data_IF_185429167031
#
_entry.id   IF_185429167031
#
_cell.length_a   1.000
_cell.length_b   1.000
_cell.length_c   1.000
_cell.angle_alpha   90.00
_cell.angle_beta   90.00
_cell.angle_gamma   90.00
#
_symmetry.space_group_name_H-M   'P 1'
#
loop_
_entity.id
_entity.type
_entity.pdbx_description
1 polymer ?
#
# COMPACT_ATOMS: atom_id res chain seq x y z
N UNK A 1 -10.55 50.12 -27.60
CA UNK A 1 -11.49 50.03 -27.34
C UNK A 1 -11.66 49.29 -25.80
N UNK A 2 -12.10 49.88 -24.92
CA UNK A 2 -12.01 49.34 -23.31
C UNK A 2 -13.03 48.73 -23.15
N UNK A 3 -13.56 47.61 -22.28
CA UNK A 3 -14.39 47.01 -22.15
C UNK A 3 -14.83 47.49 -20.79
N UNK A 4 -15.66 47.79 -20.55
CA UNK A 4 -16.35 48.54 -18.82
C UNK A 4 -16.57 46.89 -17.95
N UNK A 5 -15.93 47.55 -16.90
CA UNK A 5 -16.18 47.00 -16.00
C UNK A 5 -17.61 47.25 -15.10
N UNK A 6 -18.05 46.80 -14.44
CA UNK A 6 -19.48 46.89 -13.82
C UNK A 6 -19.14 46.52 -12.05
N UNK A 7 -19.11 47.11 -11.54
CA UNK A 7 -18.81 46.94 -9.90
C UNK A 7 -20.16 46.33 -9.03
N UNK A 8 -19.63 44.91 -8.25
CA UNK A 8 -20.69 44.13 -7.64
C UNK A 8 -21.68 44.79 -6.77
N UNK A 9 -22.65 44.25 -7.08
CA UNK A 9 -24.03 45.35 -5.89
C UNK A 9 -23.84 44.19 -4.06
N UNK A 10 -23.43 45.55 -3.72
CA UNK A 10 -23.57 45.16 -1.93
C UNK A 10 -24.97 45.09 -2.26
N UNK A 11 -25.59 43.98 -1.06
CA UNK A 11 -27.04 43.52 -0.56
C UNK A 11 -26.64 43.65 0.95
N UNK A 12 -27.89 44.73 1.27
CA UNK A 12 -27.87 45.58 2.66
C UNK A 12 -28.94 44.19 3.32
N UNK A 13 -28.80 43.96 4.71
CA UNK A 13 -29.58 43.36 5.64
C UNK A 13 -30.65 44.62 5.89
N UNK A 14 -32.04 43.33 5.94
CA UNK A 14 -33.31 44.08 6.22
C UNK A 14 -33.53 44.79 8.04
N UNK A 15 -33.64 45.66 8.38
CA UNK A 15 -34.23 45.81 9.84
C UNK A 15 -35.54 45.63 9.69
N UNK A 16 -35.51 44.97 10.67
CA UNK A 16 -37.32 44.30 11.01
C UNK A 16 -37.56 45.13 12.39
N UNK A 17 -38.82 46.19 12.09
CA UNK A 17 -39.69 47.09 12.58
C UNK A 17 -40.15 46.48 13.86
N UNK A 18 -40.05 46.83 14.89
CA UNK A 18 -41.04 46.52 16.12
C UNK A 18 -42.15 47.57 15.97
N UNK A 19 -43.51 46.89 16.06
CA UNK A 19 -44.78 47.76 16.41
C UNK A 19 -44.82 47.61 17.52
N UNK A 20 -44.82 48.92 18.49
CA UNK A 20 -45.33 49.35 19.63
C UNK A 20 -46.81 49.37 19.56
N UNK A 21 -47.58 48.53 20.70
CA UNK A 21 -49.58 48.59 20.40
C UNK A 21 -49.27 49.46 21.71
N UNK A 22 -50.36 50.26 21.56
CA UNK A 22 -50.73 51.49 22.47
C UNK A 22 -51.84 50.73 23.50
N UNK A 23 -51.13 51.32 24.91
CA UNK A 23 -52.27 50.88 25.87
C UNK A 23 -53.66 51.26 26.11
N UNK A 24 -54.23 50.64 27.04
CA UNK A 24 -55.68 50.88 27.33
C UNK A 24 -55.72 51.68 29.09
N UNK A 25 -56.84 52.52 29.02
CA UNK A 25 -56.71 52.73 30.50
C UNK A 25 -57.46 51.95 31.31
N UNK A 26 -57.31 52.14 32.41
CA UNK A 26 -57.98 51.76 33.75
C UNK A 26 -59.24 51.92 34.06
N UNK A 27 -60.23 50.65 34.77
CA UNK A 27 -61.64 50.84 35.39
C UNK A 27 -61.31 50.70 36.88
N UNK A 28 -62.19 51.53 37.33
CA UNK A 28 -61.92 51.63 39.00
C UNK A 28 -62.61 50.45 39.80
N UNK A 29 -61.83 50.52 41.12
CA UNK A 29 -62.05 49.77 42.16
C UNK A 29 -63.83 49.30 42.73
N UNK A 30 -64.51 48.25 42.98
CA UNK A 30 -65.23 47.73 43.99
C UNK A 30 -64.85 47.75 45.20
N UNK A 31 -65.85 47.44 46.38
CA UNK A 31 -65.09 47.60 47.79
C UNK A 31 -65.53 45.98 48.26
N UNK A 32 -64.95 45.41 49.40
CA UNK A 32 -64.36 44.54 49.99
C UNK A 32 -65.91 43.72 50.43
N UNK A 33 -66.15 42.28 50.39
CA UNK A 33 -66.59 41.30 51.10
C UNK A 33 -65.07 40.18 52.00
N UNK A 34 -65.54 40.07 53.06
CA UNK A 34 -65.61 39.44 54.14
C UNK A 34 -65.02 37.65 53.72
N UNK A 35 -63.87 37.10 54.24
CA UNK A 35 -63.79 35.80 53.95
C UNK A 35 -64.27 34.82 54.46
N UNK A 36 -64.34 33.37 53.48
CA UNK A 36 -64.89 32.01 54.02
C UNK A 36 -63.69 31.15 53.90
N UNK A 37 -63.18 30.91 54.79
CA UNK A 37 -62.21 29.72 54.55
C UNK A 37 -62.49 28.18 54.59
N UNK A 38 -62.52 28.14 52.97
CA UNK A 38 -63.03 26.74 52.82
C UNK A 38 -61.51 26.14 52.31
N UNK A 39 -61.30 25.48 52.97
CA UNK A 39 -59.70 24.13 52.78
C UNK A 39 -60.42 23.30 51.18
N UNK A 40 -59.90 23.39 50.32
CA UNK A 40 -60.04 22.91 49.32
C UNK A 40 -58.96 21.36 49.49
N UNK A 41 -59.71 20.42 49.39
CA UNK A 41 -58.54 19.23 49.26
C UNK A 41 -57.65 19.31 47.88
N UNK A 42 -56.29 19.42 48.59
CA UNK A 42 -55.53 19.15 47.04
C UNK A 42 -55.81 17.96 45.97
N UNK A 43 -56.07 18.24 44.96
CA UNK A 43 -55.64 17.05 44.23
C UNK A 43 -54.37 16.22 44.39
N UNK A 44 -54.81 14.44 44.33
CA UNK A 44 -53.25 14.20 44.70
C UNK A 44 -52.28 14.53 43.16
N UNK A 45 -51.33 14.83 44.04
CA UNK A 45 -49.95 14.47 43.08
C UNK A 45 -50.06 13.36 41.85
N UNK A 46 -50.30 13.38 40.79
CA UNK A 46 -49.66 12.22 39.84
C UNK A 46 -48.52 12.04 40.07
N UNK A 47 -47.92 10.26 40.03
CA UNK A 47 -47.04 9.89 39.62
C UNK A 47 -46.14 10.71 38.53
N UNK A 48 -45.34 11.56 38.47
CA UNK A 48 -44.62 12.08 37.39
C UNK A 48 -43.56 10.52 37.15
N UNK A 49 -44.09 9.81 35.52
CA UNK A 49 -43.15 8.84 35.47
C UNK A 49 -41.97 9.26 35.00
N UNK A 50 -40.81 8.58 35.38
CA UNK A 50 -39.66 8.98 35.06
C UNK A 50 -38.77 8.81 33.34
N UNK A 51 -39.13 10.22 32.75
CA UNK A 51 -38.56 9.94 31.43
C UNK A 51 -37.26 9.61 31.12
N UNK A 52 -36.41 9.27 31.99
CA UNK A 52 -34.91 9.36 32.06
C UNK A 52 -34.51 8.00 31.42
N UNK A 53 -35.34 6.67 31.47
CA UNK A 53 -35.25 5.58 30.73
C UNK A 53 -35.10 5.39 29.46
N UNK A 54 -35.80 6.23 28.98
CA UNK A 54 -35.91 5.89 27.27
C UNK A 54 -34.39 7.09 26.82
N UNK A 55 -33.91 7.74 26.96
CA UNK A 55 -32.89 8.21 26.60
C UNK A 55 -31.50 7.10 26.55
N UNK A 56 -31.17 6.95 27.93
CA UNK A 56 -30.14 5.73 28.16
C UNK A 56 -30.17 4.19 27.38
N UNK A 57 -31.62 4.20 26.84
CA UNK A 57 -31.52 2.99 25.97
C UNK A 57 -31.37 3.52 24.53
N UNK A 58 -31.60 4.37 24.10
CA UNK A 58 -31.75 4.65 22.71
C UNK A 58 -29.45 5.41 22.72
N UNK A 59 -29.40 6.05 23.65
CA UNK A 59 -27.73 5.97 23.55
C UNK A 59 -27.09 4.70 23.27
N UNK A 60 -27.32 3.16 24.38
CA UNK A 60 -26.52 2.45 24.24
C UNK A 60 -27.06 1.86 22.93
N UNK A 61 -28.24 1.66 22.53
CA UNK A 61 -28.40 1.43 20.94
C UNK A 61 -27.91 1.92 19.71
N UNK A 62 -27.68 3.18 19.65
CA UNK A 62 -26.80 4.08 19.71
C UNK A 62 -24.76 3.64 19.38
N UNK A 63 -24.69 3.34 20.34
CA UNK A 63 -23.12 3.02 20.74
C UNK A 63 -22.97 1.01 20.17
N UNK A 64 -24.60 0.59 19.99
CA UNK A 64 -24.02 -1.19 19.85
C UNK A 64 -23.67 -0.79 18.27
N UNK A 65 -24.60 0.19 17.64
CA UNK A 65 -24.77 0.03 16.21
C UNK A 65 -23.88 0.79 15.97
N UNK A 66 -23.16 1.87 16.46
CA UNK A 66 -21.84 2.75 15.77
C UNK A 66 -20.50 0.99 15.98
N UNK A 67 -20.72 0.52 17.19
CA UNK A 67 -19.23 -0.53 17.45
C UNK A 67 -19.67 -2.02 16.21
N UNK A 68 -20.96 -1.90 16.19
CA UNK A 68 -21.25 -2.76 14.73
C UNK A 68 -20.96 -2.33 13.26
N UNK A 69 -20.98 -1.40 13.08
CA UNK A 69 -20.81 -0.51 12.12
C UNK A 69 -18.95 -0.75 12.02
N UNK A 70 -18.19 -0.05 12.84
CA UNK A 70 -16.87 -0.32 13.31
C UNK A 70 -16.21 -1.29 12.81
N UNK A 71 -16.82 -2.84 13.22
CA UNK A 71 -16.54 -3.89 13.07
C UNK A 71 -16.89 -4.32 11.55
N UNK A 72 -18.37 -4.10 11.36
CA UNK A 72 -18.58 -4.64 10.19
C UNK A 72 -17.82 -3.96 8.44
N UNK A 73 -17.31 -2.85 8.92
CA UNK A 73 -16.96 -1.96 7.74
C UNK A 73 -15.71 -2.92 7.72
N UNK A 74 -14.50 -2.97 8.46
CA UNK A 74 -13.35 -3.86 8.42
C UNK A 74 -13.04 -5.16 7.52
N UNK A 75 -14.19 -6.15 8.45
CA UNK A 75 -14.21 -7.24 8.09
C UNK A 75 -15.13 -7.68 6.36
N UNK A 76 -15.58 -6.69 6.23
CA UNK A 76 -16.29 -6.56 5.08
C UNK A 76 -15.45 -5.89 4.10
N UNK A 77 -15.00 -4.81 4.40
CA UNK A 77 -13.23 -4.72 2.98
C UNK A 77 -12.44 -5.78 3.38
N UNK A 78 -12.19 -6.38 4.30
CA UNK A 78 -10.99 -7.75 4.27
C UNK A 78 -11.44 -8.58 2.91
N UNK A 79 -12.98 -9.06 3.35
CA UNK A 79 -13.65 -10.07 2.32
C UNK A 79 -14.01 -9.59 0.90
N UNK A 80 -14.30 -8.42 0.85
CA UNK A 80 -14.27 -8.03 -0.45
C UNK A 80 -13.23 -7.85 -1.15
N UNK A 81 -11.83 -7.36 -0.35
CA UNK A 81 -10.17 -7.56 -1.10
C UNK A 81 -9.91 -8.46 -1.20
N UNK A 82 -9.98 -9.38 -0.27
CA UNK A 82 -9.60 -11.50 -0.69
C UNK A 82 -10.60 -11.55 -2.11
N UNK A 83 -11.43 -10.95 -2.58
CA UNK A 83 -12.07 -11.33 -3.47
C UNK A 83 -11.61 -10.68 -4.86
N UNK A 84 -10.69 -9.72 -4.75
CA UNK A 84 -10.09 -9.13 -5.76
C UNK A 84 -8.40 -9.13 -5.94
N UNK A 85 -7.83 -10.19 -5.14
CA UNK A 85 -6.58 -10.69 -5.21
C UNK A 85 -6.53 -11.47 -6.79
N UNK A 86 -5.50 -11.36 -7.22
CA UNK A 86 -5.20 -12.19 -8.88
C UNK A 86 -4.36 -13.24 -8.36
N UNK A 87 -4.61 -14.64 -8.33
CA UNK A 87 -4.04 -15.80 -8.79
C UNK A 87 -3.48 -16.17 -9.21
N UNK A 88 -2.09 -16.96 -9.41
CA UNK A 88 -1.28 -16.97 -9.94
C UNK A 88 -1.06 -18.75 -10.00
N UNK A 89 -0.60 -19.23 -10.77
CA UNK A 89 0.06 -20.82 -10.46
C UNK A 89 1.47 -20.76 -10.38
N UNK A 90 2.08 -20.95 -9.01
CA UNK A 90 3.97 -20.57 -9.14
C UNK A 90 4.67 -21.18 -8.02
N UNK A 91 3.34 -21.81 -6.94
CA UNK A 91 4.47 -22.68 -6.25
C UNK A 91 5.08 -24.12 -6.72
N UNK A 92 5.95 -24.53 -6.62
CA UNK A 92 6.48 -25.76 -6.62
C UNK A 92 5.57 -27.32 -5.89
N UNK A 93 4.73 -27.19 -4.82
CA UNK A 93 4.15 -28.07 -4.20
C UNK A 93 5.20 -28.58 -3.38
N UNK A 94 6.34 -28.18 -3.26
CA UNK A 94 7.11 -28.69 -1.71
C UNK A 94 6.88 -28.81 -0.85
N UNK A 95 7.28 -29.28 0.16
CA UNK A 95 6.64 -28.87 1.59
C UNK A 95 7.31 -27.85 2.30
N UNK A 96 6.47 -27.44 3.21
CA UNK A 96 6.78 -26.24 4.35
C UNK A 96 7.72 -26.63 5.01
N UNK A 97 8.75 -25.68 5.20
CA UNK A 97 9.79 -25.28 6.26
C UNK A 97 9.12 -24.88 7.54
N UNK A 98 10.15 -24.63 8.58
CA UNK A 98 10.22 -23.78 9.87
C UNK A 98 9.85 -22.31 9.51
N UNK A 99 10.41 -21.72 8.69
CA UNK A 99 10.74 -20.62 8.38
C UNK A 99 9.78 -20.10 7.41
N UNK A 100 9.07 -19.39 7.85
CA UNK A 100 8.35 -18.43 6.30
C UNK A 100 8.62 -17.82 5.55
N UNK A 101 8.32 -18.41 4.34
CA UNK A 101 9.33 -17.71 3.23
C UNK A 101 8.14 -17.37 2.07
N UNK A 102 8.75 -15.92 1.49
CA UNK A 102 7.80 -14.86 0.43
C UNK A 102 9.07 -15.24 -0.48
N UNK A 103 8.61 -15.49 -1.93
CA UNK A 103 9.01 -14.82 -2.98
C UNK A 103 9.04 -13.85 -3.64
N UNK A 104 9.65 -12.80 -3.43
CA UNK A 104 8.73 -11.09 -4.08
C UNK A 104 9.66 -11.51 -5.19
N UNK A 105 8.66 -10.93 -6.55
CA UNK A 105 9.06 -10.83 -7.72
C UNK A 105 8.89 -9.53 -8.53
N UNK A 106 9.61 -8.52 -9.05
CA UNK A 106 9.06 -7.60 -9.42
C UNK A 106 9.08 -7.66 -11.29
N UNK A 107 8.00 -7.90 -12.01
CA UNK A 107 8.50 -8.08 -13.18
C UNK A 107 8.02 -7.16 -14.12
N UNK A 108 8.50 -7.59 -15.48
CA UNK A 108 7.99 -6.24 -16.45
C UNK A 108 7.17 -6.81 -17.33
N UNK A 109 5.89 -7.55 -16.75
CA UNK A 109 5.36 -8.43 -17.40
C UNK A 109 3.95 -7.05 -18.27
N UNK A 110 4.07 -7.39 -19.05
CA UNK A 110 3.48 -6.50 -20.10
C UNK A 110 1.86 -7.27 -20.17
N UNK A 111 1.77 -7.63 -19.64
CA UNK A 111 -0.05 -8.01 -19.96
C UNK A 111 -0.61 -7.27 -19.28
N UNK A 112 -0.26 -6.43 -18.50
CA UNK A 112 -1.45 -5.28 -18.13
C UNK A 112 -1.39 -4.15 -19.42
N UNK A 113 -0.76 -4.59 -20.38
CA UNK A 113 -0.85 -3.54 -21.68
C UNK A 113 -0.62 -2.44 -21.72
N UNK A 114 0.21 -1.82 -20.67
CA UNK A 114 1.02 -0.33 -19.98
C UNK A 114 2.33 -0.32 -21.00
N UNK A 115 2.78 -1.13 -21.75
CA UNK A 115 4.08 -0.94 -22.63
C UNK A 115 3.69 -1.61 -24.25
N UNK A 116 2.50 -0.87 -24.47
CA UNK A 116 2.55 -0.41 -26.18
C UNK A 116 3.47 -0.15 -26.80
N UNK A 117 4.89 -1.25 -27.91
CA UNK A 117 5.18 -0.99 -28.46
C UNK A 117 6.70 -1.16 -28.36
N UNK A 118 7.51 -2.14 -27.55
CA UNK A 118 8.63 -2.50 -27.11
C UNK A 118 8.37 -4.17 -28.14
N UNK A 119 8.98 -4.46 -29.08
CA UNK A 119 9.59 -5.51 -29.74
C UNK A 119 10.33 -7.03 -29.28
N UNK A 120 10.89 -6.57 -28.06
CA UNK A 120 11.74 -7.06 -27.27
C UNK A 120 10.41 -8.22 -26.69
N UNK A 121 10.72 -9.43 -27.45
CA UNK A 121 9.77 -10.62 -26.28
C UNK A 121 10.24 -11.27 -25.25
N UNK A 122 9.52 -11.21 -24.32
CA UNK A 122 10.05 -12.04 -22.71
C UNK A 122 9.36 -11.32 -21.83
N UNK A 123 8.25 -11.53 -21.10
CA UNK A 123 8.67 -11.37 -19.57
C UNK A 123 9.70 -11.39 -18.81
N UNK A 124 10.42 -10.59 -18.26
CA UNK A 124 11.68 -10.55 -17.62
C UNK A 124 11.18 -10.17 -15.98
N UNK A 125 11.77 -11.16 -15.10
CA UNK A 125 12.00 -10.73 -13.68
C UNK A 125 13.11 -9.88 -13.62
N UNK A 126 13.15 -8.39 -13.02
CA UNK A 126 14.28 -7.51 -12.97
C UNK A 126 14.39 -7.51 -11.28
N UNK A 127 13.92 -7.74 -10.63
CA UNK A 127 13.86 -8.03 -9.53
C UNK A 127 13.18 -9.52 -8.63
N UNK A 128 14.22 -9.92 -7.94
CA UNK A 128 14.06 -11.05 -7.02
C UNK A 128 14.73 -10.95 -5.69
N UNK A 129 13.27 -11.07 -4.43
CA UNK A 129 13.68 -11.32 -3.49
C UNK A 129 13.13 -12.11 -2.25
N UNK A 130 13.94 -12.55 -1.91
CA UNK A 130 13.83 -13.64 -0.66
C UNK A 130 13.51 -12.93 0.61
N UNK A 131 12.11 -12.76 1.02
CA UNK A 131 11.81 -12.22 2.39
C UNK A 131 11.35 -13.43 3.66
N UNK A 132 12.57 -13.84 3.95
CA UNK A 132 12.36 -14.71 5.14
C UNK A 132 12.13 -14.32 6.84
N UNK A 133 10.57 -15.19 7.74
CA UNK A 133 10.60 -14.98 8.83
C UNK A 133 10.18 -16.47 9.66
N UNK A 134 11.90 -16.67 9.86
CA UNK A 134 12.07 -17.63 10.59
C UNK A 134 11.22 -18.03 12.03
N UNK A 135 10.64 -18.52 12.75
CA UNK A 135 9.83 -19.13 14.18
C UNK A 135 11.07 -18.42 15.27
N UNK A 136 12.20 -18.04 15.04
CA UNK A 136 13.09 -17.00 16.29
C UNK A 136 13.83 -16.49 15.22
N UNK A 137 14.44 -15.37 15.61
CA UNK A 137 15.28 -14.45 15.23
C UNK A 137 15.25 -13.64 14.63
N UNK A 138 16.10 -12.99 13.28
CA UNK A 138 16.06 -11.79 12.84
C UNK A 138 15.10 -12.55 11.42
N UNK A 139 14.07 -11.85 11.20
CA UNK A 139 13.53 -11.46 9.88
C UNK A 139 14.70 -11.34 8.77
N UNK A 140 15.00 -11.27 7.62
CA UNK A 140 15.63 -11.38 6.60
C UNK A 140 14.91 -10.48 5.43
N UNK A 141 15.39 -9.71 4.42
CA UNK A 141 15.29 -9.83 2.83
C UNK A 141 16.70 -9.53 2.20
N UNK A 142 16.73 -10.94 1.66
CA UNK A 142 18.02 -11.13 0.72
C UNK A 142 17.25 -10.60 -0.40
N UNK A 143 17.84 -9.91 -1.43
CA UNK A 143 18.28 -9.55 -2.40
C UNK A 143 18.90 -10.79 -3.95
N UNK A 144 18.36 -11.22 -4.44
CA UNK A 144 19.46 -12.16 -5.55
C UNK A 144 19.60 -11.32 -6.80
N UNK A 145 20.90 -11.22 -7.22
CA UNK A 145 20.66 -10.58 -8.57
C UNK A 145 20.35 -11.66 -9.41
N UNK A 146 19.53 -10.58 -10.06
CA UNK A 146 18.99 -11.37 -11.68
C UNK A 146 19.64 -12.37 -12.34
N UNK A 147 20.89 -11.71 -12.61
CA UNK A 147 21.92 -12.20 -13.38
C UNK A 147 22.53 -13.50 -12.61
N UNK A 148 22.34 -14.00 -11.22
CA UNK A 148 22.99 -15.03 -11.16
C UNK A 148 23.07 -16.10 -11.32
N UNK A 149 24.07 -17.05 -12.00
CA UNK A 149 23.99 -18.35 -12.72
C UNK A 149 24.05 -19.53 -11.92
N UNK A 150 22.95 -19.97 -12.48
CA UNK A 150 22.19 -21.26 -11.80
C UNK A 150 21.35 -22.18 -12.60
N UNK A 151 21.79 -23.34 -12.26
CA UNK A 151 21.13 -24.63 -13.07
C UNK A 151 19.22 -24.35 -12.80
N UNK A 152 18.80 -24.53 -14.41
CA UNK A 152 17.52 -23.97 -13.82
C UNK A 152 16.84 -25.47 -14.51
N UNK A 153 16.05 -25.74 -13.79
CA UNK A 153 15.23 -27.39 -13.72
C UNK A 153 14.65 -27.39 -15.38
N UNK A 154 15.69 -28.68 -15.98
CA UNK A 154 15.16 -28.31 -17.50
C UNK A 154 15.93 -27.67 -18.61
N UNK A 155 16.24 -26.98 -18.30
CA UNK A 155 16.99 -25.79 -18.89
C UNK A 155 18.35 -25.64 -19.16
N UNK A 156 19.08 -26.52 -18.27
CA UNK A 156 20.56 -26.27 -18.04
C UNK A 156 21.08 -24.94 -17.13
N UNK A 157 22.10 -24.80 -16.91
CA UNK A 157 22.79 -23.63 -16.35
C UNK A 157 22.16 -22.15 -17.36
N UNK A 158 21.63 -21.39 -16.48
CA UNK A 158 21.84 -19.55 -17.31
C UNK A 158 21.97 -19.04 -15.83
N UNK A 159 21.30 -17.35 -16.21
CA UNK A 159 21.06 -16.67 -15.32
C UNK A 159 19.29 -16.51 -14.84
N UNK A 160 19.33 -16.50 -13.22
CA UNK A 160 18.31 -16.88 -12.93
C UNK A 160 16.66 -16.19 -13.24
N UNK A 161 16.94 -15.30 -13.79
CA UNK A 161 16.04 -14.48 -14.52
C UNK A 161 15.46 -14.92 -15.93
N UNK A 162 16.02 -15.73 -16.66
CA UNK A 162 15.74 -16.58 -17.42
C UNK A 162 15.20 -17.66 -17.37
N UNK A 163 14.81 -18.19 -15.93
CA UNK A 163 13.93 -19.25 -15.30
C UNK A 163 12.31 -18.48 -15.48
N UNK A 164 11.98 -17.39 -15.24
CA UNK A 164 10.97 -16.63 -15.30
C UNK A 164 10.57 -16.93 -16.99
N UNK A 165 11.40 -16.52 -17.93
CA UNK A 165 11.10 -15.92 -19.17
C UNK A 165 10.76 -17.76 -19.54
N UNK A 166 11.44 -18.63 -19.26
CA UNK A 166 11.28 -19.73 -19.74
C UNK A 166 10.09 -20.86 -18.85
N UNK A 167 9.97 -20.53 -18.09
CA UNK A 167 8.54 -21.43 -17.69
C UNK A 167 7.76 -20.34 -16.78
N UNK A 168 7.71 -19.04 -16.46
CA UNK A 168 7.27 -17.99 -15.75
C UNK A 168 7.75 -18.58 -14.05
N UNK A 169 6.48 -18.03 -13.37
CA UNK A 169 6.81 -18.13 -11.95
C UNK A 169 6.57 -19.55 -11.66
N UNK A 170 6.45 -20.52 -11.85
CA UNK A 170 6.68 -21.83 -11.17
C UNK A 170 8.06 -22.30 -11.29
N UNK A 171 8.36 -21.94 -12.59
CA UNK A 171 9.64 -22.73 -12.91
C UNK A 171 10.98 -21.51 -12.00
N UNK A 172 10.71 -19.84 -11.91
CA UNK A 172 11.47 -19.08 -11.22
C UNK A 172 11.33 -19.74 -9.59
N UNK A 173 10.13 -19.83 -9.12
CA UNK A 173 10.18 -20.69 -7.50
C UNK A 173 10.93 -22.20 -7.53
N UNK A 174 11.13 -22.90 -8.20
CA UNK A 174 11.81 -24.14 -8.47
C UNK A 174 13.25 -24.16 -8.15
N UNK A 175 13.67 -23.14 -9.23
CA UNK A 175 14.93 -22.55 -9.74
C UNK A 175 15.65 -21.78 -8.31
N UNK A 176 14.71 -20.73 -7.57
CA UNK A 176 14.92 -20.25 -6.49
C UNK A 176 15.35 -21.38 -5.07
N UNK A 177 14.16 -21.99 -4.93
CA UNK A 177 14.29 -23.18 -3.89
C UNK A 177 15.51 -23.88 -4.52
N UNK A 178 15.86 -24.91 -5.50
CA UNK A 178 16.94 -25.61 -5.63
C UNK A 178 18.06 -24.66 -5.49
N UNK A 179 18.55 -23.74 -5.67
CA UNK A 179 19.10 -22.57 -5.54
C UNK A 179 19.72 -22.29 -3.76
N UNK A 180 19.13 -21.83 -2.85
CA UNK A 180 18.78 -21.55 -1.66
C UNK A 180 18.79 -22.67 -0.91
N UNK A 181 18.32 -24.16 -1.01
CA UNK A 181 17.41 -25.34 -0.51
C UNK A 181 16.12 -24.34 0.68
N UNK A 182 15.82 -23.91 0.13
CA UNK A 182 14.65 -23.21 0.85
C UNK A 182 13.12 -23.10 0.34
N UNK A 183 12.44 -24.22 0.81
CA UNK A 183 11.02 -23.77 0.11
C UNK A 183 9.95 -22.92 0.46
N UNK A 184 10.02 -21.82 -0.76
CA UNK A 184 8.68 -21.11 -1.05
C UNK A 184 7.27 -21.35 -0.25
N UNK A 185 7.06 -20.34 0.31
CA UNK A 185 5.34 -20.93 0.95
C UNK A 185 4.31 -20.14 0.48
N UNK A 186 4.93 -18.64 -0.19
CA UNK A 186 4.17 -17.55 -0.90
C UNK A 186 4.55 -16.91 -1.95
N UNK A 187 4.08 -16.80 -2.99
CA UNK A 187 4.67 -16.03 -4.26
C UNK A 187 4.13 -14.83 -4.40
N UNK A 188 4.76 -13.92 -4.20
CA UNK A 188 4.45 -12.57 -4.78
C UNK A 188 5.13 -11.90 -6.02
N UNK A 189 4.16 -11.27 -7.07
CA UNK A 189 4.68 -10.75 -8.21
C UNK A 189 4.15 -9.54 -8.09
N UNK A 190 4.89 -8.13 -8.62
CA UNK A 190 4.67 -6.93 -8.35
C UNK A 190 4.67 -6.09 -9.86
N UNK A 191 3.68 -6.00 -10.77
CA UNK A 191 3.97 -5.82 -11.94
C UNK A 191 4.41 -4.10 -12.46
N UNK A 192 4.73 -3.48 -13.10
CA UNK A 192 5.56 -2.33 -13.04
C UNK A 192 4.23 -1.14 -13.00
N UNK A 193 3.05 -1.52 -14.03
CA UNK A 193 1.82 -0.76 -13.69
C UNK A 193 0.90 -0.73 -12.60
N UNK A 194 1.35 -1.51 -11.50
CA UNK A 194 1.24 -1.51 -10.07
C UNK A 194 1.47 -0.26 -9.96
N UNK A 195 2.79 0.19 -10.04
CA UNK A 195 3.00 1.32 -8.95
C UNK A 195 2.44 2.67 -9.55
N UNK A 196 1.96 3.06 -11.23
CA UNK A 196 1.30 3.40 -11.64
C UNK A 196 -0.22 4.17 -10.73
N UNK A 197 -0.55 2.49 -11.05
CA UNK A 197 -2.42 2.47 -10.22
C UNK A 197 -1.75 2.86 -8.93
N UNK A 198 -0.96 2.79 -8.40
CA UNK A 198 -0.67 3.08 -6.58
C UNK A 198 -0.46 4.41 -6.28
N UNK A 199 0.22 5.58 -7.21
CA UNK A 199 -0.27 6.73 -7.08
C UNK A 199 -0.73 7.25 -7.60
N UNK A 200 -1.67 6.93 -8.95
CA UNK A 200 -3.15 7.64 -8.74
C UNK A 200 -4.18 7.34 -7.73
N UNK A 201 -4.03 6.43 -7.12
CA UNK A 201 -5.07 5.72 -5.84
C UNK A 201 -4.86 6.58 -4.49
N UNK A 202 -3.52 7.20 -4.55
CA UNK A 202 -3.08 8.32 -3.10
C UNK A 202 -3.72 9.71 -4.08
N UNK A 203 -4.11 10.04 -5.42
CA UNK A 203 -4.03 11.39 -5.48
C UNK A 203 -2.79 11.91 -6.19
N UNK A 204 -2.33 10.91 -6.72
CA UNK A 204 -0.48 11.70 -6.99
C UNK A 204 0.76 11.77 -6.07
N UNK A 205 1.85 11.98 -6.13
CA UNK A 205 2.86 12.21 -5.03
C UNK A 205 3.98 13.17 -5.18
N UNK A 206 4.13 13.86 -4.57
CA UNK A 206 5.45 14.78 -4.80
C UNK A 206 6.62 13.94 -5.52
N UNK A 207 7.30 14.53 -6.13
CA UNK A 207 8.84 14.00 -6.53
C UNK A 207 9.69 14.75 -6.45
N UNK A 208 10.76 15.02 -6.52
CA UNK A 208 12.02 16.26 -6.57
C UNK A 208 12.94 15.32 -7.53
N UNK A 209 13.49 16.22 -7.91
CA UNK A 209 14.82 16.17 -8.75
C UNK A 209 15.82 17.11 -9.36
N UNK A 210 17.24 17.35 -9.19
CA UNK A 210 17.26 18.60 -9.62
C UNK A 210 17.85 18.35 -10.92
N UNK A 211 17.45 17.57 -12.08
CA UNK A 211 18.06 17.12 -13.29
C UNK A 211 16.78 17.61 -14.45
N UNK A 212 17.62 18.26 -15.32
CA UNK A 212 16.50 18.86 -16.41
C UNK A 212 16.60 17.98 -17.48
N UNK A 213 15.45 17.03 -17.38
CA UNK A 213 15.04 15.57 -18.11
C UNK A 213 14.08 16.11 -19.34
N UNK A 214 14.45 15.26 -20.48
CA UNK A 214 13.70 15.27 -21.64
C UNK A 214 14.44 13.75 -22.39
N UNK A 215 14.06 12.50 -21.34
CA UNK A 215 14.21 11.26 -21.81
C UNK A 215 13.08 10.50 -22.74
N UNK A 216 13.57 10.39 -23.90
CA UNK A 216 12.26 9.60 -24.95
C UNK A 216 12.29 8.50 -24.33
N UNK A 217 13.64 7.78 -24.13
CA UNK A 217 12.97 6.25 -23.51
C UNK A 217 12.33 5.46 -22.45
N UNK A 218 12.40 6.80 -21.39
CA UNK A 218 11.31 6.29 -20.08
C UNK A 218 9.64 7.43 -20.46
N UNK A 219 9.92 8.37 -21.21
CA UNK A 219 9.12 9.30 -21.49
C UNK A 219 8.99 10.35 -20.62
N UNK A 220 10.18 10.52 -19.51
CA UNK A 220 9.83 11.39 -18.46
C UNK A 220 10.46 13.22 -19.12
N UNK A 221 9.68 13.92 -19.18
CA UNK A 221 9.59 15.52 -19.07
C UNK A 221 9.52 16.06 -17.36
N UNK A 222 11.17 16.68 -17.05
CA UNK A 222 11.01 17.22 -15.95
C UNK A 222 12.18 17.86 -15.65
N UNK A 223 11.49 19.38 -15.23
CA UNK A 223 12.26 20.67 -14.71
C UNK A 223 13.17 20.60 -13.65
N UNK A 224 13.88 20.71 -13.18
CA UNK A 224 14.48 20.81 -11.68
C UNK A 224 13.57 21.14 -10.59
N UNK A 225 13.62 20.44 -9.81
CA UNK A 225 12.35 21.32 -8.46
C UNK A 225 11.76 19.97 -8.02
N UNK A 226 11.00 19.50 -7.58
CA UNK A 226 9.46 19.30 -6.41
C UNK A 226 8.33 19.58 -7.52
N UNK A 227 7.72 18.20 -7.65
CA UNK A 227 6.19 18.50 -8.66
C UNK A 227 5.48 17.57 -7.85
N UNK A 228 4.00 17.42 -8.16
CA UNK A 228 2.85 16.91 -8.08
C UNK A 228 3.04 15.47 -9.83
N UNK A 229 3.63 14.72 -8.92
CA UNK A 229 3.69 13.50 -10.41
C UNK A 229 1.79 12.32 -10.05
N UNK A 230 1.71 12.35 -11.14
CA UNK A 230 0.79 11.14 -11.29
C UNK A 230 0.92 9.84 -11.71
N UNK A 231 0.54 8.86 -11.69
CA UNK A 231 0.76 7.74 -11.84
C UNK A 231 2.16 7.31 -13.43
N UNK A 232 1.78 7.87 -14.39
CA UNK A 232 2.57 7.81 -15.14
C UNK A 232 3.83 8.12 -15.08
N UNK A 233 3.75 9.87 -14.54
CA UNK A 233 5.05 10.75 -14.51
C UNK A 233 5.69 9.93 -13.78
N UNK A 234 5.44 9.07 -12.63
CA UNK A 234 5.91 8.56 -11.63
C UNK A 234 6.68 7.08 -12.06
N UNK A 235 6.08 7.00 -12.74
CA UNK A 235 6.46 5.53 -13.27
C UNK A 235 7.66 5.80 -14.63
N UNK A 236 7.07 6.80 -15.47
CA UNK A 236 8.62 7.33 -15.78
C UNK A 236 9.81 8.09 -15.28
N UNK A 237 9.61 8.63 -14.39
CA UNK A 237 10.57 9.02 -13.27
C UNK A 237 11.00 7.64 -12.84
N UNK A 238 10.51 7.29 -12.22
CA UNK A 238 11.46 5.43 -11.67
C UNK A 238 11.77 4.76 -12.65
N UNK A 239 11.60 5.09 -13.92
CA UNK A 239 12.49 3.92 -14.68
C UNK A 239 13.49 4.58 -15.56
N UNK A 240 13.17 5.78 -16.01
CA UNK A 240 14.52 6.91 -16.11
C UNK A 240 15.87 6.39 -15.61
N UNK A 241 17.01 6.25 -16.58
CA UNK A 241 18.17 5.75 -16.47
C UNK A 241 19.44 6.91 -17.23
N UNK A 242 18.76 7.15 -18.66
CA UNK A 242 20.00 7.17 -19.23
C UNK A 242 20.32 8.72 -19.69
N UNK A 243 19.29 9.79 -19.23
CA UNK A 243 19.41 11.13 -18.55
C UNK A 243 19.74 11.14 -17.15
N UNK A 244 20.77 10.27 -16.35
CA UNK A 244 20.85 10.35 -14.85
C UNK A 244 22.39 10.17 -15.65
N UNK A 245 23.23 11.35 -15.11
CA UNK A 245 24.30 11.09 -14.41
C UNK A 245 24.93 9.73 -13.79
N UNK A 246 23.98 9.59 -12.91
CA UNK A 246 24.12 8.36 -11.98
C UNK A 246 23.89 7.08 -12.37
N UNK A 247 23.46 6.92 -13.95
CA UNK A 247 22.82 6.08 -14.45
C UNK A 247 22.29 5.17 -13.21
N UNK A 248 22.26 4.24 -13.49
CA UNK A 248 21.54 2.80 -12.21
C UNK A 248 21.60 3.27 -11.01
N UNK A 249 22.53 3.62 -10.41
CA UNK A 249 22.44 4.19 -8.95
C UNK A 249 21.00 5.68 -9.22
N UNK A 250 21.07 6.31 -9.75
CA UNK A 250 19.72 7.32 -9.91
C UNK A 250 18.75 6.32 -10.03
N UNK A 251 18.46 5.78 -10.84
CA UNK A 251 17.04 4.48 -11.25
C UNK A 251 16.74 4.06 -9.56
N UNK A 252 17.87 3.71 -8.87
CA UNK A 252 17.60 2.66 -8.04
C UNK A 252 17.26 4.25 -6.60
N UNK A 253 18.05 5.07 -6.27
CA UNK A 253 17.61 6.16 -5.51
C UNK A 253 16.27 6.82 -6.12
N UNK A 254 16.00 7.28 -7.43
CA UNK A 254 14.26 7.53 -8.04
C UNK A 254 13.22 6.29 -7.35
N UNK A 255 13.58 5.11 -7.28
CA UNK A 255 12.82 4.23 -7.09
C UNK A 255 12.05 4.21 -5.95
N UNK A 256 12.89 4.70 -4.94
CA UNK A 256 13.07 4.57 -3.46
C UNK A 256 12.21 5.80 -3.51
N UNK A 257 12.49 6.43 -3.95
CA UNK A 257 11.74 8.17 -3.66
C UNK A 257 10.42 8.06 -4.13
N UNK A 258 10.30 7.23 -5.06
CA UNK A 258 8.47 6.56 -5.54
C UNK A 258 7.51 6.16 -4.52
N UNK A 259 8.45 4.70 -4.03
CA UNK A 259 7.59 4.33 -2.76
C UNK A 259 7.71 5.14 -1.27
N UNK A 260 8.38 5.79 -1.14
CA UNK A 260 8.73 6.69 0.29
C UNK A 260 7.18 7.83 0.03
N UNK A 261 7.01 8.47 -1.25
CA UNK A 261 6.29 8.96 -1.38
C UNK A 261 4.63 8.49 -1.10
N UNK A 262 4.53 7.34 -1.90
CA UNK A 262 3.38 6.83 -2.10
C UNK A 262 3.05 6.17 -0.70
N UNK A 263 4.06 6.25 0.33
CA UNK A 263 3.75 5.15 1.78
C UNK A 263 3.67 6.51 2.76
N UNK A 264 4.47 7.73 2.47
CA UNK A 264 3.88 9.00 3.22
C UNK A 264 2.18 9.35 2.91
N UNK A 265 1.84 9.35 1.77
CA UNK A 265 0.51 9.35 1.39
C UNK A 265 -0.61 8.93 1.95
N UNK A 266 -0.12 7.18 1.67
CA UNK A 266 -1.09 6.15 2.38
C UNK A 266 -1.17 6.56 4.08
N UNK A 267 -0.43 6.81 4.37
CA UNK A 267 0.06 7.05 6.15
C UNK A 267 -0.78 8.15 6.76
N UNK A 268 -1.81 9.02 5.93
CA UNK A 268 -2.53 10.41 6.12
C UNK A 268 -3.55 10.04 6.73
N UNK A 269 -4.03 10.63 8.07
CA UNK A 269 -5.31 10.27 8.66
C UNK A 269 -6.20 10.18 7.51
N UNK A 270 -6.72 11.53 6.47
CA UNK A 270 -7.76 11.32 5.93
C UNK A 270 -7.51 10.00 4.94
N UNK A 271 -6.33 9.19 4.44
CA UNK A 271 -6.80 8.24 3.75
C UNK A 271 -7.19 6.99 4.49
N UNK A 272 -6.68 6.40 5.37
CA UNK A 272 -7.24 5.54 6.84
C UNK A 272 -8.86 6.16 7.35
N UNK A 273 -9.29 7.19 7.37
CA UNK A 273 -10.63 7.36 8.12
C UNK A 273 -11.63 7.95 6.72
N UNK A 274 -11.27 7.40 5.72
CA UNK A 274 -11.91 7.42 4.67
C UNK A 274 -12.32 6.25 3.76
N UNK A 275 -13.71 6.25 4.21
CA UNK A 275 -13.75 4.73 3.26
C UNK A 275 -13.77 4.15 1.70
N UNK A 276 -13.87 5.76 0.79
CA UNK A 276 -13.85 5.48 -0.61
C UNK A 276 -12.29 5.26 -0.90
N UNK A 277 -11.45 6.08 -0.21
CA UNK A 277 -10.07 5.95 -0.14
C UNK A 277 -9.36 5.03 0.38
N UNK A 278 -9.58 3.87 0.92
CA UNK A 278 -9.27 2.75 1.33
C UNK A 278 -9.85 1.88 0.13
N UNK A 279 -11.01 1.59 0.00
CA UNK A 279 -11.47 0.95 -1.28
C UNK A 279 -10.38 1.39 -2.53
N UNK A 280 -10.01 2.41 -2.78
CA UNK A 280 -9.54 2.77 -4.05
C UNK A 280 -8.14 2.34 -3.66
N UNK A 281 -7.33 3.05 -2.58
CA UNK A 281 -6.29 2.19 -2.69
C UNK A 281 -5.44 0.58 -2.26
N UNK A 282 -7.05 -0.09 -2.03
CA UNK A 282 -6.94 -1.16 -1.58
C UNK A 282 -7.20 -2.34 -3.41
N UNK A 283 -8.23 -1.51 -4.09
CA UNK A 283 -8.44 -1.71 -5.35
C UNK A 283 -6.71 -1.36 -6.48
N UNK A 284 -5.97 -0.46 -6.04
CA UNK A 284 -5.36 -0.11 -7.00
C UNK A 284 -3.99 -1.03 -6.65
N UNK A 285 -3.85 -1.13 -5.09
CA UNK A 285 -2.50 -2.17 -4.74
C UNK A 285 -2.84 -3.65 -4.89
N UNK A 286 -4.24 -4.03 -5.16
CA UNK A 286 -4.37 -5.64 -5.20
C UNK A 286 -4.52 -5.54 -7.17
N UNK A 287 -4.40 -4.94 -7.72
CA UNK A 287 -4.58 -5.00 -9.28
C UNK A 287 -3.50 -5.31 -9.28
N UNK A 288 -2.21 -3.98 -8.47
CA UNK A 288 -0.93 -4.18 -8.94
C UNK A 288 -0.34 -5.53 -8.47
N UNK A 289 -0.72 -6.70 -7.63
CA UNK A 289 -0.34 -7.70 -7.51
C UNK A 289 -0.72 -8.90 -7.95
N UNK A 290 -0.24 -10.23 -8.39
CA UNK A 290 -0.60 -11.36 -8.96
C UNK A 290 0.31 -12.09 -7.62
N UNK A 291 -0.42 -13.57 -7.00
CA UNK A 291 -0.17 -14.38 -6.21
C UNK A 291 -0.33 -15.40 -6.43
N UNK A 292 0.42 -16.29 -5.43
CA UNK A 292 0.11 -17.93 -5.78
C UNK A 292 -1.23 -18.44 -5.20
N UNK A 293 -1.75 -19.24 -5.29
CA UNK A 293 -2.85 -19.72 -5.19
C UNK A 293 -3.85 -19.87 -4.21
N UNK A 294 -2.53 -20.30 -2.69
CA UNK A 294 -2.96 -20.68 -1.26
C UNK A 294 -2.79 -18.92 -0.42
N UNK A 295 -2.21 -17.95 -1.32
CA UNK A 295 -2.28 -16.88 -0.51
C UNK A 295 -2.92 -15.82 -0.54
N UNK A 296 -3.68 -15.48 0.81
CA UNK A 296 -4.88 -14.54 0.57
C UNK A 296 -4.59 -13.32 1.50
N UNK A 297 -5.77 -12.33 1.46
CA UNK A 297 -5.45 -11.16 2.21
C UNK A 297 -4.89 -11.14 3.57
N UNK A 298 -4.77 -12.07 4.40
CA UNK A 298 -4.11 -12.11 5.72
C UNK A 298 -2.89 -12.33 5.82
N UNK A 299 -2.47 -12.96 4.80
CA UNK A 299 -0.99 -13.49 4.23
C UNK A 299 -0.29 -12.66 3.53
N UNK A 300 -0.93 -11.88 3.06
CA UNK A 300 -0.26 -10.39 2.54
C UNK A 300 -0.55 -9.59 3.70
N UNK A 301 -1.40 -9.48 4.60
CA UNK A 301 -1.03 -8.73 5.94
C UNK A 301 0.41 -9.18 6.50
N UNK A 302 0.56 -10.40 7.01
CA UNK A 302 1.62 -11.37 7.40
C UNK A 302 3.08 -10.98 6.58
N UNK A 303 2.44 -11.04 4.96
CA UNK A 303 3.68 -10.17 4.20
C UNK A 303 4.29 -9.24 4.35
N UNK A 304 3.72 -8.01 5.03
CA UNK A 304 3.57 -6.52 4.98
C UNK A 304 4.00 -6.28 7.05
N UNK A 305 3.67 -7.61 7.71
CA UNK A 305 4.93 -7.48 8.95
C UNK A 305 6.02 -7.71 8.62
N UNK A 306 6.30 -9.26 7.75
CA UNK A 306 7.45 -9.72 8.13
C UNK A 306 8.38 -8.58 7.35
N UNK A 307 8.11 -7.50 6.08
CA UNK A 307 9.00 -6.82 5.34
C UNK A 307 9.24 -5.59 6.06
N UNK A 308 8.00 -5.14 7.41
CA UNK A 308 8.54 -4.34 8.04
C UNK A 308 9.59 -4.50 9.37
N UNK A 309 9.77 -5.91 9.83
CA UNK A 309 10.68 -6.41 10.36
C UNK A 309 11.94 -6.85 9.82
N UNK A 310 12.11 -7.34 8.39
CA UNK A 310 13.61 -7.57 7.56
C UNK A 310 13.77 -5.78 7.55
N UNK A 311 13.26 -4.97 7.43
CA UNK A 311 13.35 -3.87 6.59
C UNK A 311 13.85 -2.84 7.91
N UNK A 312 13.33 -3.31 9.34
CA UNK A 312 13.02 -2.55 10.31
C UNK A 312 15.06 -2.33 11.04
N UNK A 313 15.09 -2.04 12.44
CA UNK A 313 16.67 -2.00 12.72
C UNK A 313 16.47 -3.06 13.28
N UNK A 314 15.77 -4.12 13.36
CA UNK A 314 16.52 -5.56 14.04
C UNK A 314 16.63 -6.72 12.88
N UNK A 315 16.24 -6.04 11.86
CA UNK A 315 16.17 -7.11 10.13
C UNK A 315 17.37 -7.14 10.06
N UNK A 316 17.10 -7.70 8.43
CA UNK A 316 18.96 -8.37 7.85
C UNK A 316 18.22 -8.31 6.44
N UNK A 317 19.25 -6.95 5.88
CA UNK A 317 19.37 -6.98 4.29
C UNK A 317 20.47 -7.13 3.77
N UNK A 318 20.28 -8.03 2.36
CA UNK A 318 21.47 -8.11 1.68
C UNK A 318 21.22 -8.83 0.58
N UNK A 319 22.70 -9.06 0.36
CA UNK A 319 22.77 -9.94 -1.01
C UNK A 319 23.15 -11.52 -0.49
N UNK A 320 22.91 -12.81 -1.18
CA UNK A 320 24.40 -13.84 -1.13
C UNK A 320 25.58 -13.46 -1.31
N UNK A 321 26.47 -14.04 -0.84
CA UNK A 321 28.26 -14.05 -1.14
C UNK A 321 28.30 -14.02 -2.58
N UNK A 322 28.72 -13.10 -3.07
CA UNK A 322 29.54 -12.87 -4.44
C UNK A 322 30.78 -13.32 -4.54
N UNK A 323 31.19 -14.44 -5.22
CA UNK A 323 32.24 -14.61 -6.16
C UNK A 323 33.09 -13.92 -7.03
N UNK A 324 32.13 -14.02 -7.99
CA UNK A 324 32.25 -13.25 -9.16
C UNK A 324 31.50 -12.21 -9.88
N UNK A 325 31.45 -10.95 -9.90
CA UNK A 325 30.38 -10.10 -10.40
C UNK A 325 30.45 -9.59 -12.14
N UNK A 326 31.73 -10.48 -12.54
CA UNK A 326 31.56 -10.60 -14.15
C UNK A 326 31.81 -11.76 -14.95
N UNK A 327 31.61 -13.31 -14.00
CA UNK A 327 31.64 -14.69 -14.24
C UNK A 327 31.26 -14.81 -15.57
N UNK A 328 32.12 -15.34 -16.80
CA UNK A 328 31.67 -15.64 -17.82
C UNK A 328 31.66 -16.90 -18.49
N UNK A 329 30.77 -17.82 -18.43
CA UNK A 329 30.67 -19.32 -18.31
C UNK A 329 30.46 -19.68 -19.81
N UNK A 330 30.21 -18.82 -20.98
CA UNK A 330 29.99 -19.34 -21.83
C UNK A 330 28.54 -18.83 -22.75
N UNK A 331 28.02 -18.84 -23.77
CA UNK A 331 26.74 -18.37 -23.64
C UNK A 331 25.59 -17.86 -23.25
N UNK A 332 25.93 -17.61 -21.69
CA UNK A 332 24.86 -16.56 -21.38
C UNK A 332 25.37 -14.80 -21.51
N UNK A 333 26.74 -14.63 -21.63
CA UNK A 333 27.26 -13.48 -21.78
C UNK A 333 27.89 -13.28 -19.93
N UNK A 334 27.53 -11.87 -19.58
CA UNK A 334 28.63 -11.78 -17.83
C UNK A 334 27.22 -12.37 -17.52
N UNK A 335 28.20 -12.91 -16.31
CA UNK A 335 26.67 -12.96 -15.48
C UNK A 335 27.31 -13.09 -13.34
N UNK A 336 26.64 -13.59 -12.40
CA UNK A 336 27.09 -13.19 -11.11
C UNK A 336 27.33 -14.07 -10.46
N UNK A 337 28.39 -14.81 -10.18
CA UNK A 337 28.99 -16.09 -9.54
C UNK A 337 28.46 -15.89 -8.01
N UNK A 338 27.75 -17.10 -7.23
CA UNK A 338 27.68 -16.47 -6.43
C UNK A 338 28.32 -18.47 -5.57
N UNK A 339 29.30 -18.29 -4.48
CA UNK A 339 29.97 -19.61 -4.30
C UNK A 339 28.98 -20.68 -3.29
N UNK A 340 29.19 -21.91 -4.60
CA UNK A 340 27.86 -22.54 -3.88
C UNK A 340 28.59 -22.97 -2.32
N UNK A 341 29.03 -23.25 -1.75
CA UNK A 341 29.07 -23.48 -0.05
C UNK A 341 28.86 -22.54 0.67
N UNK A 342 29.36 -21.30 0.59
CA UNK A 342 28.83 -20.27 0.78
C UNK A 342 27.74 -19.71 1.04
N UNK A 343 26.95 -19.99 -0.13
CA UNK A 343 25.69 -19.85 -0.91
C UNK A 343 24.93 -20.92 0.42
N UNK A 344 24.71 -22.06 0.48
CA UNK A 344 24.34 -22.97 1.01
C UNK A 344 24.11 -22.51 3.01
N UNK A 345 25.51 -22.00 3.68
CA UNK A 345 25.60 -22.16 4.91
C UNK A 345 24.94 -20.47 4.88
N UNK A 346 25.06 -19.34 4.06
CA UNK A 346 24.02 -18.47 3.76
C UNK A 346 22.46 -18.73 4.15
N UNK A 347 22.66 -19.11 3.27
CA UNK A 347 20.67 -19.56 3.22
C UNK A 347 20.15 -20.68 4.45
N UNK A 348 21.15 -21.63 4.71
CA UNK A 348 20.87 -21.86 5.86
C UNK A 348 20.88 -21.26 7.56
N UNK A 349 21.34 -20.27 7.27
CA UNK A 349 21.49 -18.91 8.64
C UNK A 349 20.26 -18.49 8.06
N UNK A 350 19.76 -18.18 6.91
CA UNK A 350 18.80 -17.33 6.80
C UNK A 350 17.12 -17.84 7.29
N UNK A 351 17.23 -19.27 7.19
CA UNK A 351 16.22 -20.39 7.55
C UNK A 351 16.16 -19.93 8.85
N UNK A 352 17.35 -20.04 9.40
CA UNK A 352 17.35 -20.16 11.19
C UNK A 352 17.60 -19.11 11.54
N UNK A 353 17.32 -17.83 11.20
CA UNK A 353 16.81 -16.61 11.55
C UNK A 353 18.80 -16.15 12.47
N UNK A 354 19.70 -16.55 12.02
CA UNK A 354 21.01 -16.51 12.71
C UNK A 354 21.86 -15.37 11.36
N UNK A 355 21.24 -15.03 10.51
CA UNK A 355 22.40 -14.56 9.53
C UNK A 355 22.60 -13.62 9.75
N UNK A 356 23.70 -12.63 9.60
CA UNK A 356 24.62 -11.66 9.56
C UNK A 356 25.16 -11.23 8.46
N UNK A 357 24.84 -10.08 7.92
CA UNK A 357 26.17 -9.38 7.04
C UNK A 357 26.45 -8.67 7.57
N UNK A 358 27.86 -8.50 6.73
CA UNK A 358 29.49 -7.49 7.06
C UNK A 358 28.88 -6.44 6.36
N UNK A 359 28.75 -5.47 7.06
CA UNK A 359 28.85 -3.97 6.42
C UNK A 359 30.42 -3.81 5.50
N UNK A 360 30.42 -4.34 4.05
CA UNK A 360 31.83 -4.11 3.11
C UNK A 360 32.22 -2.02 3.43
#
# INVERSE_FOLDING_TARGET
MPVDQQPARRIQPTQSYLQQQPGYPGQPGHPGQPGHSGQHPEPPATPRTPRRRRRGRRAVVIVAVVLVLLLAWPIGLLIWANGKITHIDALSGAPSQAAETYLLAGSDSRADGTLAGDPTEGQRTDTIMLLTKPPSGSASLISIPRDTYVAIPGHGNNKINASYALGGPELLVRTVEDFTGMTVDHYVEIGMGGVSALVDAVGGVELCSDLDVDDEKSGLVWTPGCHEADGTTALAFARMRYSDPKGDIGRTERQQQVIKAITAKVARPGTLVNPGAQVDLLSAGLAALAVDQDTGILDLGRLALAFRAATGPDGVRGTPPIADLNYRPGGVGSAVLIEPDAAARFFASVADGTVTIEEE
#
